data_IF_099517622030
#
_entry.id   IF_099517622030
#
_cell.length_a   1.000
_cell.length_b   1.000
_cell.length_c   1.000
_cell.angle_alpha   90.00
_cell.angle_beta   90.00
_cell.angle_gamma   90.00
#
_symmetry.space_group_name_H-M   'P 1'
#
loop_
_entity.id
_entity.type
_entity.pdbx_description
1 polymer ?
#
# COMPACT_ATOMS: atom_id res chain seq x y z
N UNK A 1 26.16 -13.50 -17.85
CA UNK A 1 24.79 -14.58 -17.42
C UNK A 1 24.89 -15.74 -16.29
N UNK A 2 25.01 -15.15 -15.70
CA UNK A 2 24.78 -16.96 -14.56
C UNK A 2 23.71 -15.85 -13.15
N UNK A 3 22.63 -16.51 -13.03
CA UNK A 3 22.13 -16.37 -11.83
C UNK A 3 22.83 -17.17 -10.87
N UNK A 4 22.50 -16.71 -9.47
CA UNK A 4 22.54 -17.41 -7.94
C UNK A 4 22.03 -18.06 -7.66
N UNK A 5 21.58 -19.46 -7.84
CA UNK A 5 20.44 -20.27 -7.31
C UNK A 5 21.20 -20.35 -5.87
N UNK A 6 20.47 -20.42 -4.58
CA UNK A 6 20.73 -20.75 -3.41
C UNK A 6 20.84 -22.14 -3.29
N UNK A 7 22.19 -22.79 -3.04
CA UNK A 7 22.79 -24.01 -2.27
C UNK A 7 22.78 -23.78 -0.92
N UNK A 8 22.01 -24.71 -0.34
CA UNK A 8 22.00 -25.19 0.73
C UNK A 8 23.00 -25.46 1.89
N UNK A 9 23.61 -24.73 2.83
CA UNK A 9 24.64 -24.61 3.72
C UNK A 9 24.63 -23.92 5.02
N UNK A 10 23.86 -24.97 6.01
CA UNK A 10 24.57 -24.09 7.46
C UNK A 10 24.64 -22.95 7.48
N UNK A 11 23.59 -22.00 8.04
CA UNK A 11 23.25 -20.59 9.46
C UNK A 11 21.81 -20.44 9.16
N UNK A 12 21.18 -20.68 9.83
CA UNK A 12 20.20 -20.17 10.05
C UNK A 12 19.71 -18.82 11.13
N UNK A 13 20.42 -17.73 9.51
CA UNK A 13 20.47 -16.14 10.01
C UNK A 13 19.83 -15.69 9.22
N UNK A 14 18.73 -14.94 8.92
CA UNK A 14 18.72 -13.52 8.33
C UNK A 14 17.49 -14.20 6.84
N UNK A 15 16.77 -15.07 7.32
CA UNK A 15 15.35 -14.90 6.51
C UNK A 15 14.48 -14.15 7.38
N UNK A 16 14.66 -14.02 8.68
CA UNK A 16 13.24 -13.74 9.53
C UNK A 16 12.63 -12.25 9.16
N UNK A 17 13.25 -11.46 8.44
CA UNK A 17 12.89 -9.74 8.38
C UNK A 17 11.80 -9.82 7.29
N UNK A 18 12.39 -10.19 6.13
CA UNK A 18 10.98 -10.55 4.63
C UNK A 18 9.88 -11.41 5.21
N UNK A 19 9.51 -12.67 5.50
CA UNK A 19 9.02 -13.05 6.11
C UNK A 19 7.81 -12.32 7.12
N UNK A 20 8.30 -11.69 8.05
CA UNK A 20 7.45 -11.27 8.66
C UNK A 20 6.29 -10.25 8.20
N UNK A 21 7.34 -9.14 7.31
CA UNK A 21 6.26 -8.18 6.34
C UNK A 21 5.19 -9.26 5.60
N UNK A 22 5.57 -10.61 4.39
CA UNK A 22 4.42 -11.31 4.45
C UNK A 22 3.41 -12.05 4.76
N UNK A 23 4.04 -12.28 6.09
CA UNK A 23 3.00 -13.08 7.06
C UNK A 23 1.79 -12.18 7.39
N UNK A 24 2.13 -10.78 7.88
CA UNK A 24 1.20 -9.81 8.22
C UNK A 24 -0.56 -9.36 7.31
N UNK A 25 0.46 -9.63 5.54
CA UNK A 25 0.02 -9.41 4.85
C UNK A 25 -1.41 -10.81 4.70
N UNK A 26 -0.78 -11.81 4.91
CA UNK A 26 -1.20 -13.14 5.09
C UNK A 26 -2.43 -13.80 6.27
N UNK A 27 -2.15 -13.16 7.30
CA UNK A 27 -3.24 -12.84 8.50
C UNK A 27 -4.24 -11.99 8.25
N UNK A 28 -3.96 -10.84 7.52
CA UNK A 28 -4.72 -9.60 7.49
C UNK A 28 -5.87 -10.25 5.91
N UNK A 29 -5.73 -11.53 5.19
CA UNK A 29 -6.91 -12.02 4.52
C UNK A 29 -7.81 -12.78 5.02
N UNK A 30 -8.03 -13.77 6.60
CA UNK A 30 -8.28 -14.68 7.21
C UNK A 30 -9.97 -13.90 7.79
N UNK A 31 -9.65 -12.29 7.63
CA UNK A 31 -10.79 -11.16 8.07
C UNK A 31 -10.91 -10.38 6.96
N UNK A 32 -11.79 -10.25 6.34
CA UNK A 32 -12.55 -9.79 4.77
C UNK A 32 -12.18 -8.20 4.96
N UNK A 33 -11.85 -7.77 6.44
CA UNK A 33 -11.01 -5.86 6.08
C UNK A 33 -9.71 -6.16 5.92
N UNK A 34 -9.24 -4.95 4.63
CA UNK A 34 -7.56 -4.91 4.35
C UNK A 34 -7.84 -3.55 5.05
N UNK A 35 -6.47 -3.39 6.33
CA UNK A 35 -5.95 -2.23 6.58
C UNK A 35 -5.16 -1.40 5.64
N UNK A 36 -4.86 -0.32 5.78
CA UNK A 36 -4.12 0.96 4.74
C UNK A 36 -2.57 0.34 5.78
N UNK A 37 -1.71 0.57 4.33
CA UNK A 37 -0.45 0.48 4.51
C UNK A 37 -0.02 2.18 4.93
N UNK A 38 1.12 2.22 5.87
CA UNK A 38 1.77 3.31 6.38
C UNK A 38 2.43 3.75 5.64
N UNK A 39 2.51 5.44 5.37
CA UNK A 39 3.42 5.81 4.81
C UNK A 39 5.27 5.22 4.47
N UNK A 40 5.68 4.90 5.87
CA UNK A 40 7.07 4.17 6.00
C UNK A 40 6.94 2.13 4.87
N UNK A 41 5.71 1.90 5.22
CA UNK A 41 5.82 0.91 4.22
C UNK A 41 5.44 1.46 2.76
N UNK A 42 4.79 1.96 2.54
CA UNK A 42 4.74 2.80 0.97
C UNK A 42 5.88 2.42 0.31
N UNK A 43 6.64 3.65 1.15
CA UNK A 43 8.08 4.16 0.87
C UNK A 43 9.21 3.09 0.44
N UNK A 44 9.03 2.13 1.00
CA UNK A 44 9.87 0.69 0.67
C UNK A 44 9.26 0.19 -0.32
N UNK A 45 8.28 0.18 -0.90
CA UNK A 45 7.69 -0.79 -2.18
C UNK A 45 8.60 -0.35 -3.04
N UNK A 46 8.41 -1.71 -3.65
CA UNK A 46 8.93 -1.69 -4.83
C UNK A 46 8.04 -1.47 -6.21
N UNK A 47 7.96 -1.43 -7.67
CA UNK A 47 7.05 -1.43 -8.42
C UNK A 47 5.83 -1.87 -8.19
N UNK A 48 6.17 -3.26 -8.29
CA UNK A 48 5.02 -4.62 -8.36
C UNK A 48 4.39 -4.50 -7.02
N UNK A 49 5.16 -4.65 -5.49
CA UNK A 49 4.42 -4.00 -4.34
C UNK A 49 3.59 -3.12 -4.04
N UNK A 50 3.59 -1.84 -4.82
CA UNK A 50 3.18 -0.93 -5.13
C UNK A 50 1.92 -0.79 -5.83
N UNK A 51 1.85 -1.08 -6.96
CA UNK A 51 0.80 -1.68 -8.07
C UNK A 51 0.37 -2.96 -7.08
N UNK A 52 0.42 -3.80 -6.38
CA UNK A 52 -0.49 -4.82 -5.58
C UNK A 52 -1.53 -4.11 -4.45
N UNK A 53 -0.75 -2.95 -4.18
CA UNK A 53 -1.24 -2.29 -2.84
C UNK A 53 -2.22 -0.75 -3.56
N UNK A 54 -2.31 -0.82 -4.26
CA UNK A 54 -3.29 0.42 -5.41
C UNK A 54 -4.12 -0.37 -5.75
N UNK A 55 -3.90 -1.50 -6.48
CA UNK A 55 -5.17 -2.67 -6.85
C UNK A 55 -6.16 -3.25 -5.46
N UNK A 56 -5.47 -2.95 -4.22
CA UNK A 56 -6.17 -3.42 -2.84
C UNK A 56 -6.73 -2.49 -2.35
N UNK A 57 -6.53 -0.79 -3.07
CA UNK A 57 -6.89 0.54 -2.06
C UNK A 57 -8.66 -0.02 -2.07
N UNK A 58 -9.26 -0.25 -3.34
CA UNK A 58 -10.90 -0.60 -3.06
C UNK A 58 -11.21 -1.33 -1.84
N UNK A 59 -10.37 -2.19 -1.85
CA UNK A 59 -10.80 -3.31 -0.32
C UNK A 59 -10.66 -2.75 0.89
N UNK A 60 -9.73 -1.69 0.73
CA UNK A 60 -9.35 -1.06 1.94
C UNK A 60 -10.77 -0.94 2.62
N UNK A 61 -10.95 -0.99 4.43
CA UNK A 61 -11.80 -0.77 4.95
C UNK A 61 -11.70 0.86 5.30
N UNK A 62 -13.23 1.44 5.45
CA UNK A 62 -12.94 2.68 5.12
C UNK A 62 -13.63 3.49 7.11
N UNK A 63 -12.35 3.73 7.36
CA UNK A 63 -12.68 3.85 9.34
C UNK A 63 -11.62 5.09 9.28
N UNK A 64 -12.15 5.70 10.54
CA UNK A 64 -10.96 7.09 10.91
C UNK A 64 -9.29 6.59 10.80
N UNK A 65 -9.07 5.44 11.13
CA UNK A 65 -7.51 5.26 11.38
C UNK A 65 -7.11 4.54 10.01
N UNK A 66 -7.61 4.20 8.33
CA UNK A 66 -7.05 3.55 7.52
C UNK A 66 -7.61 5.24 7.05
N UNK A 67 -8.39 6.12 6.77
CA UNK A 67 -8.37 7.49 6.15
C UNK A 67 -7.42 8.23 6.68
N UNK A 68 -6.90 8.29 7.66
CA UNK A 68 -5.84 9.06 7.93
C UNK A 68 -4.82 8.64 7.24
N UNK A 69 -4.50 7.47 6.89
CA UNK A 69 -3.23 6.88 6.44
C UNK A 69 -3.27 7.43 4.63
N UNK A 70 -4.38 7.64 4.20
CA UNK A 70 -4.30 8.15 2.79
C UNK A 70 -3.21 9.10 2.50
N UNK A 71 -3.03 10.36 3.35
CA UNK A 71 -2.14 11.08 3.28
C UNK A 71 -0.45 10.71 2.99
N UNK A 72 -0.57 9.26 3.74
CA UNK A 72 0.65 8.88 3.10
C UNK A 72 0.86 8.08 1.65
N UNK A 73 -0.44 7.55 1.03
CA UNK A 73 -0.48 7.57 -0.30
C UNK A 73 -0.59 8.54 -1.22
N UNK A 74 -1.05 9.64 -1.30
CA UNK A 74 -0.58 10.91 -1.82
C UNK A 74 0.45 11.58 -1.86
N UNK A 75 1.31 11.25 -0.25
CA UNK A 75 2.92 12.28 0.14
C UNK A 75 3.51 10.79 -0.85
N UNK A 76 3.48 9.94 -1.23
CA UNK A 76 4.38 8.79 -1.93
C UNK A 76 4.44 9.40 -3.12
N UNK A 77 2.73 9.46 -4.01
CA UNK A 77 2.95 10.31 -5.15
C UNK A 77 3.43 11.28 -5.74
N UNK A 78 3.43 12.21 -4.21
CA UNK A 78 4.16 13.56 -4.93
C UNK A 78 5.68 13.63 -4.47
N UNK A 79 6.39 12.25 -4.05
CA UNK A 79 7.53 12.47 -3.64
C UNK A 79 8.16 11.92 -4.81
N UNK A 80 9.45 13.04 -4.83
CA UNK A 80 10.54 12.73 -5.65
C UNK A 80 10.98 12.15 -6.20
N UNK A 81 11.19 10.97 -4.96
CA UNK A 81 11.28 9.69 -4.86
C UNK A 81 10.50 8.06 -5.88
N UNK A 82 9.41 8.74 -5.81
CA UNK A 82 8.39 8.12 -6.67
C UNK A 82 8.41 8.46 -8.15
N UNK A 83 8.93 9.74 -8.38
CA UNK A 83 9.51 10.40 -9.81
C UNK A 83 10.82 9.37 -10.06
N UNK A 84 11.93 9.31 -9.20
CA UNK A 84 12.98 8.70 -9.31
C UNK A 84 13.02 7.36 -9.93
N UNK A 85 12.22 6.52 -8.69
CA UNK A 85 12.06 5.16 -8.34
C UNK A 85 11.25 3.86 -9.60
N UNK A 86 9.83 5.17 -9.16
CA UNK A 86 8.81 3.99 -9.93
C UNK A 86 8.00 4.66 -11.06
N UNK A 87 8.02 6.35 -11.56
CA UNK A 87 7.25 7.00 -12.09
C UNK A 87 7.88 6.19 -13.45
N UNK A 88 8.89 6.60 -13.48
CA UNK A 88 9.73 5.77 -15.23
C UNK A 88 9.40 4.44 -15.32
N UNK A 89 9.62 3.53 -14.75
CA UNK A 89 8.58 1.96 -14.49
C UNK A 89 7.26 1.85 -14.93
N UNK A 90 6.50 3.23 -14.59
CA UNK A 90 4.90 2.40 -14.78
C UNK A 90 4.76 3.18 -16.23
N UNK A 91 3.94 2.24 -17.26
CA UNK A 91 3.46 1.95 -17.88
C UNK A 91 2.63 3.38 -18.15
N UNK A 92 1.96 4.22 -18.51
CA UNK A 92 0.59 4.80 -18.80
C UNK A 92 -0.67 4.22 -17.79
N UNK A 93 -1.09 3.10 -18.66
CA UNK A 93 -2.19 2.76 -17.99
C UNK A 93 -2.02 2.62 -16.38
N UNK A 94 -0.69 1.93 -16.01
CA UNK A 94 -0.48 1.79 -14.94
C UNK A 94 -0.78 3.28 -13.93
N UNK A 95 -0.60 4.09 -14.39
CA UNK A 95 -0.54 5.76 -14.19
C UNK A 95 -1.96 6.12 -13.73
N UNK A 96 -2.43 5.82 -14.75
CA UNK A 96 -4.18 6.21 -15.05
C UNK A 96 -4.37 5.42 -13.86
N UNK A 97 -4.48 4.15 -13.69
CA UNK A 97 -5.13 3.09 -12.69
C UNK A 97 -4.41 3.75 -11.18
N UNK A 98 -3.78 3.81 -10.85
CA UNK A 98 -2.88 4.81 -9.90
C UNK A 98 -4.04 5.82 -9.62
N UNK A 99 -4.09 6.90 -10.21
CA UNK A 99 -5.08 8.08 -9.96
C UNK A 99 -6.07 7.66 -10.13
N UNK A 100 -7.12 6.88 -10.80
CA UNK A 100 -8.40 5.98 -10.60
C UNK A 100 -8.24 5.96 -8.90
N UNK A 101 -7.85 4.93 -8.75
CA UNK A 101 -7.57 3.64 -7.08
C UNK A 101 -7.70 5.19 -5.90
N UNK A 102 -6.25 6.16 -6.23
CA UNK A 102 -6.10 6.74 -5.14
C UNK A 102 -7.80 7.61 -5.05
N UNK A 103 -7.87 8.16 -5.80
CA UNK A 103 -9.11 9.22 -5.89
C UNK A 103 -10.14 8.45 -5.89
N UNK A 104 -10.94 7.32 -5.94
CA UNK A 104 -11.75 6.37 -5.57
C UNK A 104 -11.68 6.36 -3.90
N UNK A 105 -10.49 5.67 -3.31
CA UNK A 105 -10.21 5.80 -2.29
C UNK A 105 -10.58 6.77 -1.18
N UNK A 106 -9.91 8.19 -2.22
CA UNK A 106 -10.17 9.72 -1.31
C UNK A 106 -11.47 10.11 -1.06
N UNK A 107 -12.36 9.65 -2.28
CA UNK A 107 -14.05 9.94 -2.08
C UNK A 107 -14.81 9.56 -1.17
N UNK A 108 -14.11 7.79 -0.78
CA UNK A 108 -14.97 7.15 0.27
C UNK A 108 -14.41 7.85 1.59
N UNK A 109 -13.06 7.89 1.58
CA UNK A 109 -12.84 8.75 3.05
C UNK A 109 -13.06 10.71 3.36
N UNK A 110 -13.47 11.07 2.24
CA UNK A 110 -14.49 12.30 2.23
C UNK A 110 -16.02 12.00 2.66
N UNK A 111 -16.57 10.69 2.20
CA UNK A 111 -17.80 10.90 2.66
C UNK A 111 -17.77 9.99 3.88
N UNK A 112 -16.80 9.67 4.41
CA UNK A 112 -16.84 8.50 5.56
C UNK A 112 -16.48 9.58 6.88
N UNK A 113 -15.69 10.61 6.57
CA UNK A 113 -15.40 12.48 7.65
C UNK A 113 -16.81 12.82 7.52
N UNK A 114 -17.71 13.35 6.20
CA UNK A 114 -18.61 13.70 6.42
C UNK A 114 -19.61 13.33 7.28
N UNK A 115 -19.70 12.02 6.93
CA UNK A 115 -20.94 11.03 7.76
C UNK A 115 -20.34 11.07 9.66
N UNK A 116 -19.19 10.91 9.78
CA UNK A 116 -18.54 11.18 11.20
C UNK A 116 -18.50 11.80 12.06
N UNK A 117 -18.10 13.44 11.28
CA UNK A 117 -18.49 14.66 12.00
C UNK A 117 -20.02 15.38 12.11
N UNK A 118 -20.84 14.78 11.22
CA UNK A 118 -22.09 15.02 11.25
C UNK A 118 -23.33 14.09 12.31
N UNK A 119 -22.53 12.66 12.71
CA UNK A 119 -22.83 12.37 13.42
C UNK A 119 -21.90 12.34 15.17
N UNK A 120 -20.89 13.44 15.15
CA UNK A 120 -20.97 14.05 16.38
C UNK A 120 -21.89 15.16 16.69
N UNK A 121 -22.00 15.79 16.10
CA UNK A 121 -23.18 17.29 16.24
C UNK A 121 -24.44 17.18 17.24
N UNK A 122 -25.02 16.14 16.82
CA UNK A 122 -25.73 15.21 17.99
C UNK A 122 -25.34 14.86 19.52
#
# INVERSE_FOLDING_TARGET
>A
MKYPYCFAGSRLAMCKHFAFTLMLFSLSLSSGNASAATLEDIEKFNKDQFMEYVRLLDNVETNQTNCDLLHGVQSRLSSKEFDLQLKDQLSVPEQLLITEKVWNYHLRCENFWKSYYESKKK
#
